data_IF_753596576555
#
_entry.id   IF_753596576555
#
_cell.length_a   1.000
_cell.length_b   1.000
_cell.length_c   1.000
_cell.angle_alpha   90.00
_cell.angle_beta   90.00
_cell.angle_gamma   90.00
#
_symmetry.space_group_name_H-M   'P 1'
#
loop_
_entity.id
_entity.type
_entity.pdbx_description
1 polymer ?
#
# COMPACT_ATOMS: atom_id res chain seq x y z
N UNK A 1 -7.77 -7.68 -51.30
CA UNK A 1 -7.05 -7.12 -50.22
C UNK A 1 -7.70 -7.46 -49.43
N UNK A 2 -6.40 -7.85 -48.19
CA UNK A 2 -6.25 -9.01 -47.01
C UNK A 2 -6.46 -8.27 -45.78
N UNK A 3 -7.37 -8.28 -44.58
CA UNK A 3 -7.65 -8.16 -43.87
C UNK A 3 -7.48 -9.40 -42.70
N UNK A 4 -6.31 -9.88 -43.17
CA UNK A 4 -5.86 -11.42 -42.04
C UNK A 4 -4.98 -11.30 -41.32
N UNK A 5 -3.77 -10.44 -41.60
CA UNK A 5 -2.37 -10.39 -40.88
C UNK A 5 -2.80 -9.42 -39.86
N UNK A 6 -4.05 -8.85 -39.51
CA UNK A 6 -3.93 -7.81 -38.13
C UNK A 6 -3.75 -8.76 -37.10
N UNK A 7 -5.22 -9.29 -36.96
CA UNK A 7 -5.66 -10.20 -35.82
C UNK A 7 -4.56 -10.60 -35.50
N UNK A 8 -3.39 -11.92 -36.06
CA UNK A 8 -2.36 -12.62 -36.21
C UNK A 8 -1.38 -11.60 -35.16
N UNK A 9 -1.09 -10.67 -35.91
CA UNK A 9 0.45 -9.58 -34.98
C UNK A 9 -0.28 -9.01 -33.43
N UNK A 10 -1.64 -8.75 -33.12
CA UNK A 10 -2.20 -8.46 -32.20
C UNK A 10 -2.00 -9.29 -31.05
N UNK A 11 -2.47 -10.87 -31.57
CA UNK A 11 -2.54 -12.10 -30.74
C UNK A 11 -0.96 -12.75 -30.58
N UNK A 12 -0.05 -12.25 -31.60
CA UNK A 12 1.51 -12.67 -30.87
C UNK A 12 1.90 -11.61 -29.90
N UNK A 13 1.40 -10.48 -30.24
CA UNK A 13 1.80 -9.27 -29.16
C UNK A 13 0.88 -9.58 -28.02
N UNK A 14 -0.39 -9.82 -28.19
CA UNK A 14 -0.75 -10.33 -26.85
C UNK A 14 -0.06 -11.37 -26.18
N UNK A 15 0.33 -12.66 -26.40
CA UNK A 15 0.89 -13.94 -26.44
C UNK A 15 2.31 -13.38 -25.65
N UNK A 16 3.16 -12.33 -26.78
CA UNK A 16 4.41 -11.99 -26.29
C UNK A 16 4.48 -10.90 -24.99
N UNK A 17 3.41 -10.79 -24.78
CA UNK A 17 2.92 -9.90 -23.46
C UNK A 17 3.05 -10.60 -22.54
N UNK A 18 1.88 -11.48 -22.24
CA UNK A 18 1.54 -12.44 -21.54
C UNK A 18 2.78 -12.88 -20.54
N UNK A 19 4.26 -13.27 -20.87
CA UNK A 19 5.58 -13.47 -20.05
C UNK A 19 5.65 -12.31 -19.52
N UNK A 20 5.78 -11.08 -20.07
CA UNK A 20 6.49 -9.36 -19.81
C UNK A 20 4.88 -9.35 -18.93
N UNK A 21 4.09 -9.50 -18.62
CA UNK A 21 3.15 -9.27 -17.62
C UNK A 21 3.48 -9.75 -16.52
N UNK A 22 3.18 -10.99 -16.40
CA UNK A 22 3.74 -11.89 -15.41
C UNK A 22 5.35 -11.88 -14.85
N UNK A 23 6.19 -11.54 -15.55
CA UNK A 23 7.15 -10.52 -15.04
C UNK A 23 7.21 -9.98 -14.23
N UNK A 24 6.38 -8.71 -14.85
CA UNK A 24 6.28 -7.20 -13.79
C UNK A 24 5.10 -7.71 -12.77
N UNK A 25 4.10 -8.66 -12.25
CA UNK A 25 3.54 -9.22 -11.88
C UNK A 25 4.18 -9.46 -10.56
N UNK A 26 4.95 -10.69 -10.98
CA UNK A 26 6.18 -11.65 -9.81
C UNK A 26 6.85 -10.44 -9.28
N UNK A 27 7.41 -9.73 -10.76
CA UNK A 27 8.37 -8.47 -9.38
C UNK A 27 7.52 -7.24 -8.82
N UNK A 28 6.59 -7.03 -8.96
CA UNK A 28 5.57 -6.46 -8.29
C UNK A 28 5.55 -6.87 -6.62
N UNK A 29 4.92 -8.74 -7.24
CA UNK A 29 4.80 -8.83 -6.07
C UNK A 29 6.22 -9.61 -5.02
N UNK A 30 7.16 -9.81 -5.51
CA UNK A 30 8.65 -9.83 -5.03
C UNK A 30 8.85 -8.83 -4.22
N UNK A 31 8.47 -7.57 -4.49
CA UNK A 31 9.33 -6.11 -3.91
C UNK A 31 7.87 -6.21 -2.54
N UNK A 32 6.61 -6.22 -2.49
CA UNK A 32 5.66 -6.10 -1.67
C UNK A 32 6.42 -6.95 -0.80
N UNK A 33 6.32 -8.24 -0.77
CA UNK A 33 6.34 -9.26 0.04
C UNK A 33 7.85 -9.82 0.55
N UNK A 34 8.82 -8.73 0.03
CA UNK A 34 10.10 -8.95 1.06
C UNK A 34 10.33 -7.30 1.20
N UNK A 35 9.72 -6.07 0.98
CA UNK A 35 9.87 -5.05 1.11
C UNK A 35 8.81 -4.15 1.87
N UNK A 36 7.48 -4.14 1.24
CA UNK A 36 6.37 -3.76 1.79
C UNK A 36 5.79 -4.05 2.99
N UNK A 37 5.68 -5.13 2.80
CA UNK A 37 5.27 -6.62 4.08
C UNK A 37 5.52 -6.23 5.28
N UNK A 38 6.95 -6.16 5.83
CA UNK A 38 7.48 -6.11 7.17
C UNK A 38 7.14 -4.75 7.52
N UNK A 39 6.83 -3.88 6.99
CA UNK A 39 7.07 -2.24 7.63
C UNK A 39 5.29 -2.26 7.36
N UNK A 40 4.65 -2.60 6.96
CA UNK A 40 2.94 -2.36 6.86
C UNK A 40 2.12 -3.71 7.81
N UNK A 41 2.99 -4.90 8.07
CA UNK A 41 2.36 -5.41 9.10
C UNK A 41 2.68 -5.09 10.51
N UNK A 42 3.84 -4.65 10.63
CA UNK A 42 4.36 -3.60 12.05
C UNK A 42 3.32 -2.63 12.36
N UNK A 43 3.16 -1.72 11.19
CA UNK A 43 1.99 -0.70 11.07
C UNK A 43 0.96 -1.14 11.40
N UNK A 44 0.54 -2.24 10.76
CA UNK A 44 -0.96 -2.63 10.82
C UNK A 44 -1.27 -3.15 12.39
N UNK A 45 -0.54 -4.17 12.86
CA UNK A 45 -0.35 -4.52 14.49
C UNK A 45 -0.40 -3.16 15.39
N UNK A 46 0.59 -2.12 15.24
CA UNK A 46 0.33 -1.02 16.08
C UNK A 46 -0.84 -0.20 16.22
N UNK A 47 -2.01 -0.05 14.73
CA UNK A 47 -2.84 0.64 14.96
C UNK A 47 -3.79 0.11 14.86
N UNK A 48 -4.10 -1.46 15.36
CA UNK A 48 -5.07 -2.06 15.66
C UNK A 48 -5.05 -2.60 16.96
N UNK A 49 -3.68 -2.56 17.70
CA UNK A 49 -3.55 -2.28 19.11
C UNK A 49 -4.36 -1.17 19.78
N UNK A 50 -3.87 0.11 19.06
CA UNK A 50 -4.44 1.02 19.68
C UNK A 50 -5.82 1.98 19.25
N UNK A 51 -6.11 1.44 17.88
CA UNK A 51 -7.33 2.26 17.32
C UNK A 51 -7.36 3.49 17.20
N UNK A 52 -7.02 4.51 17.15
CA UNK A 52 -6.80 6.09 17.16
C UNK A 52 -7.64 6.22 16.31
N UNK A 53 -8.50 7.44 16.42
CA UNK A 53 -9.04 7.83 15.68
C UNK A 53 -8.83 8.78 14.72
N UNK A 54 -7.47 9.18 14.29
CA UNK A 54 -6.57 9.64 13.52
C UNK A 54 -5.49 8.83 12.79
N UNK A 55 -6.11 7.89 12.43
CA UNK A 55 -5.72 7.19 11.81
C UNK A 55 -4.28 6.96 11.13
N UNK A 56 -4.24 7.93 10.10
CA UNK A 56 -3.25 8.01 9.12
C UNK A 56 -2.45 9.09 9.82
N UNK A 57 -2.36 10.24 10.83
CA UNK A 57 -1.35 10.69 11.73
C UNK A 57 -0.52 9.87 12.74
N UNK A 58 -1.45 8.46 13.01
CA UNK A 58 -0.98 7.73 14.25
C UNK A 58 0.23 6.84 13.21
N UNK A 59 0.20 6.56 11.81
CA UNK A 59 0.33 5.68 10.97
C UNK A 59 1.88 6.40 10.61
N UNK A 60 2.21 7.61 10.32
CA UNK A 60 3.12 8.31 10.12
C UNK A 60 4.16 8.72 11.11
N UNK A 61 3.32 8.75 12.21
CA UNK A 61 4.89 9.03 13.09
C UNK A 61 4.95 7.92 13.90
N UNK A 62 3.91 6.64 13.96
CA UNK A 62 4.80 5.08 14.37
C UNK A 62 5.74 5.26 13.33
N UNK A 63 5.85 5.14 11.91
CA UNK A 63 7.29 4.86 10.58
C UNK A 63 8.28 6.14 10.91
N UNK A 64 7.38 7.05 11.45
CA UNK A 64 8.72 7.81 11.95
C UNK A 64 9.14 8.00 13.18
N UNK A 65 9.33 6.99 13.87
CA UNK A 65 9.41 6.46 15.19
C UNK A 65 9.13 8.00 16.45
N UNK A 66 8.34 8.50 15.94
CA UNK A 66 7.91 9.99 16.89
C UNK A 66 6.34 9.91 17.72
N UNK A 67 6.14 8.36 17.15
CA UNK A 67 4.46 8.02 17.87
C UNK A 67 4.93 8.21 19.67
N UNK A 68 3.91 9.00 20.15
CA UNK A 68 3.58 9.12 21.66
C UNK A 68 2.04 8.68 21.52
N UNK A 69 1.35 7.15 22.12
CA UNK A 69 0.11 6.89 21.91
C UNK A 69 -0.52 7.79 22.95
N UNK A 70 0.04 8.87 23.83
CA UNK A 70 -0.85 9.90 24.90
C UNK A 70 -1.74 10.57 24.36
N UNK A 71 -1.32 11.13 23.02
CA UNK A 71 -1.95 12.36 22.21
C UNK A 71 -2.60 11.81 21.84
N UNK A 72 -3.33 10.59 21.24
CA UNK A 72 -4.02 10.02 20.68
C UNK A 72 -5.33 9.98 21.35
N UNK A 73 -7.10 10.05 20.77
CA UNK A 73 -8.17 9.92 21.10
C UNK A 73 -8.63 7.97 20.50
N UNK A 74 -8.99 7.06 21.61
CA UNK A 74 -9.10 6.07 20.88
C UNK A 74 -10.52 5.10 20.37
N UNK A 75 -10.79 4.64 19.55
CA UNK A 75 -12.04 4.11 18.80
C UNK A 75 -12.56 2.43 19.82
N UNK A 76 -13.65 2.45 20.67
CA UNK A 76 -13.58 1.22 21.09
C UNK A 76 -14.76 0.79 20.40
N UNK A 77 -14.52 0.09 18.90
CA UNK A 77 -14.76 -1.10 18.32
C UNK A 77 -14.43 -2.21 18.12
N UNK A 78 -14.95 -3.15 17.52
CA UNK A 78 -14.32 -4.48 17.47
C UNK A 78 -13.28 -4.17 15.90
N UNK A 79 -12.05 -4.92 15.90
CA UNK A 79 -10.79 -4.63 15.63
C UNK A 79 -10.85 -4.90 13.56
N UNK A 80 -11.68 -5.41 13.49
CA UNK A 80 -12.11 -6.18 11.97
C UNK A 80 -13.45 -5.01 11.68
N UNK A 81 -14.01 -4.07 12.40
CA UNK A 81 -15.03 -2.90 12.13
C UNK A 81 -13.81 -2.14 11.75
N UNK A 82 -12.95 -1.51 13.08
CA UNK A 82 -11.80 -0.54 12.74
C UNK A 82 -11.10 -0.78 11.62
N UNK A 83 -10.66 -2.00 11.22
CA UNK A 83 -9.75 -2.33 10.25
C UNK A 83 -10.31 -1.67 8.88
N UNK A 84 -11.88 -1.98 8.71
CA UNK A 84 -12.59 -2.10 7.36
C UNK A 84 -12.70 -0.81 7.25
N UNK A 85 -12.97 -0.18 8.05
CA UNK A 85 -13.43 1.55 8.18
C UNK A 85 -12.81 2.57 7.81
N UNK A 86 -11.46 2.52 8.24
CA UNK A 86 -10.32 3.52 8.73
C UNK A 86 -8.69 3.13 8.27
N UNK A 87 -8.53 1.67 8.12
CA UNK A 87 -7.20 1.53 7.83
C UNK A 87 -6.86 0.43 6.55
N UNK A 88 -8.18 0.01 6.23
CA UNK A 88 -7.82 -0.71 4.88
C UNK A 88 -7.73 -0.11 3.66
N UNK A 89 -8.29 1.11 3.23
CA UNK A 89 -8.25 2.10 1.88
C UNK A 89 -6.87 2.47 2.18
N UNK A 90 -6.34 3.19 3.45
CA UNK A 90 -5.10 3.69 3.61
C UNK A 90 -4.23 2.89 3.26
N UNK A 91 -3.81 1.71 3.70
CA UNK A 91 -2.75 0.98 3.71
C UNK A 91 -2.65 -0.02 2.24
N UNK A 92 -3.92 -0.25 1.29
CA UNK A 92 -3.93 -0.38 -0.02
C UNK A 92 -3.37 0.70 -1.10
N UNK A 93 -4.02 2.16 -0.55
CA UNK A 93 -3.38 2.94 -1.71
C UNK A 93 -1.53 3.28 -1.33
N UNK A 94 -1.13 3.02 0.27
CA UNK A 94 0.28 3.32 0.17
C UNK A 94 1.24 2.27 -0.06
N UNK A 95 0.40 0.72 -0.53
CA UNK A 95 1.08 -0.22 -0.85
C UNK A 95 0.97 0.36 -2.55
N UNK A 96 0.37 0.02 -3.03
CA UNK A 96 -0.15 0.54 -4.44
C UNK A 96 1.04 1.53 -4.72
N UNK A 97 1.01 2.79 -4.01
CA UNK A 97 1.94 3.58 -4.26
C UNK A 97 3.31 3.48 -4.09
N UNK A 98 3.78 2.90 -3.32
CA UNK A 98 5.12 2.45 -3.21
C UNK A 98 5.91 1.47 -3.65
N UNK A 99 4.84 0.42 -4.38
CA UNK A 99 5.18 -0.37 -4.97
C UNK A 99 5.17 0.28 -6.82
N UNK A 100 4.34 1.15 -7.17
CA UNK A 100 4.61 2.01 -8.00
C UNK A 100 5.80 2.70 -8.15
N UNK A 101 6.44 3.48 -7.25
CA UNK A 101 7.26 4.43 -7.21
C UNK A 101 8.52 4.30 -6.21
N UNK A 102 8.79 3.34 -6.04
CA UNK A 102 9.87 2.09 -5.47
C UNK A 102 10.85 3.15 -4.82
N UNK A 103 10.16 3.24 -3.60
CA UNK A 103 11.38 4.94 -3.33
C UNK A 103 12.43 3.95 -2.77
N UNK A 104 13.73 4.79 -2.22
CA UNK A 104 14.91 4.46 -1.44
C UNK A 104 14.81 4.50 -0.39
N UNK A 105 14.27 5.24 0.10
CA UNK A 105 13.77 4.76 1.98
C UNK A 105 11.98 4.76 2.13
N UNK A 106 11.94 3.11 1.97
CA UNK A 106 10.11 3.12 2.05
C UNK A 106 9.64 3.57 3.42
N UNK A 107 10.08 3.48 4.58
CA UNK A 107 9.79 4.17 5.70
C UNK A 107 9.29 5.41 5.95
N UNK A 108 10.31 6.15 5.56
CA UNK A 108 10.36 7.80 5.18
C UNK A 108 9.33 7.87 4.09
N UNK A 109 9.43 7.76 2.65
CA UNK A 109 8.20 7.64 1.72
C UNK A 109 7.09 7.16 2.02
N UNK A 110 6.18 6.23 3.13
CA UNK A 110 5.04 6.53 3.77
C UNK A 110 4.85 6.54 4.43
N UNK A 111 5.95 7.64 5.58
CA UNK A 111 5.52 8.38 6.69
C UNK A 111 4.99 9.55 5.68
N UNK A 112 5.81 10.04 4.78
CA UNK A 112 5.02 11.74 4.25
C UNK A 112 3.60 11.20 3.23
N UNK A 113 3.47 9.41 3.14
CA UNK A 113 2.39 9.20 2.47
C UNK A 113 0.92 9.60 3.63
N UNK A 114 0.97 9.24 4.30
CA UNK A 114 -0.18 9.11 5.65
C UNK A 114 -0.33 10.17 5.95
N UNK A 115 0.82 11.21 6.06
CA UNK A 115 1.14 13.11 6.81
C UNK A 115 0.18 13.08 6.07
N UNK A 116 0.62 13.47 4.50
CA UNK A 116 -0.15 13.93 3.33
C UNK A 116 -2.04 14.08 3.82
N UNK A 117 -2.19 12.68 3.96
CA UNK A 117 -3.75 12.06 4.00
C UNK A 117 -4.33 12.35 5.63
N UNK A 118 -3.56 13.16 6.46
CA UNK A 118 -3.97 13.86 7.83
C UNK A 118 -4.98 15.00 7.13
N UNK A 119 -4.89 15.48 6.54
CA UNK A 119 -5.76 16.93 6.10
C UNK A 119 -7.09 16.16 5.66
N UNK A 120 -6.97 15.27 5.17
CA UNK A 120 -8.23 14.83 4.36
C UNK A 120 -9.39 13.59 5.10
N UNK A 121 -8.68 13.08 5.90
CA UNK A 121 -9.12 11.85 6.95
C UNK A 121 -9.44 12.43 8.46
#
# INVERSE_FOLDING_TARGET
MVLVDDDRLEQRRFKEHDPSLQAMLDDHYLYITQSVDRIMTRAIEEVLLYQPDQTADFLARHLRGTLDPKNYHYVEVPRQAYYDRKVRHLLTLAIISATKDRPDDLEVYLAEFFEARTKYF
#
